data_IF_872639081639
#
_entry.id   IF_872639081639
#
_cell.length_a   1.000
_cell.length_b   1.000
_cell.length_c   1.000
_cell.angle_alpha   90.00
_cell.angle_beta   90.00
_cell.angle_gamma   90.00
#
_symmetry.space_group_name_H-M   'P 1'
#
loop_
_entity.id
_entity.type
_entity.pdbx_description
1 polymer ?
#
# COMPACT_ATOMS: atom_id res chain seq x y z
N UNK A 1 3.41 -5.08 22.83
CA UNK A 1 4.90 -5.61 21.95
C UNK A 1 4.86 -6.94 20.92
N UNK A 2 5.47 -6.69 19.93
CA UNK A 2 5.33 -7.06 18.87
C UNK A 2 6.60 -8.34 18.91
N UNK A 3 6.42 -9.41 18.33
CA UNK A 3 7.46 -10.49 18.54
C UNK A 3 8.33 -10.82 16.91
N UNK A 4 9.35 -11.38 17.33
CA UNK A 4 9.94 -11.79 16.15
C UNK A 4 9.50 -12.18 15.25
N UNK A 5 9.68 -12.33 13.92
CA UNK A 5 8.80 -13.02 12.51
C UNK A 5 7.52 -12.89 12.58
N UNK A 6 7.12 -11.83 13.52
CA UNK A 6 5.68 -10.84 12.99
C UNK A 6 5.76 -9.87 11.74
N UNK A 7 4.55 -9.62 11.08
CA UNK A 7 4.41 -8.73 10.08
C UNK A 7 4.19 -7.52 11.01
N UNK A 8 4.02 -6.10 10.08
CA UNK A 8 3.69 -5.15 10.75
C UNK A 8 3.50 -3.85 9.87
N UNK A 9 2.37 -2.76 9.77
CA UNK A 9 2.79 -1.56 8.54
C UNK A 9 3.40 -0.48 9.05
N UNK A 10 4.53 -0.20 8.94
CA UNK A 10 5.08 0.93 9.11
C UNK A 10 4.41 2.26 8.40
N UNK A 11 4.62 3.39 8.70
CA UNK A 11 3.51 4.61 7.68
C UNK A 11 4.54 4.78 6.38
N UNK A 12 5.57 5.05 6.52
CA UNK A 12 6.40 5.11 5.41
C UNK A 12 6.86 4.06 4.55
N UNK A 13 6.99 3.17 5.25
CA UNK A 13 7.70 1.84 4.50
C UNK A 13 6.61 0.69 3.95
N UNK A 14 5.73 0.67 4.50
CA UNK A 14 4.01 -0.16 4.31
C UNK A 14 4.82 -1.29 5.02
N UNK A 15 4.34 -2.81 4.30
CA UNK A 15 4.41 -4.05 5.30
C UNK A 15 6.24 -4.43 5.38
N UNK A 16 6.18 -4.52 6.86
CA UNK A 16 7.66 -4.69 7.55
C UNK A 16 7.42 -6.06 8.25
N UNK A 17 8.44 -6.69 7.81
CA UNK A 17 8.85 -7.94 9.01
C UNK A 17 9.74 -7.74 10.08
N UNK A 18 9.25 -8.06 11.65
CA UNK A 18 10.24 -7.61 12.96
C UNK A 18 10.98 -8.97 12.77
N UNK A 19 12.31 -8.39 12.52
CA UNK A 19 13.78 -9.41 12.06
C UNK A 19 14.23 -9.51 13.71
N UNK A 20 14.24 -8.53 14.82
CA UNK A 20 14.82 -8.77 15.79
C UNK A 20 14.04 -7.55 16.95
N UNK A 21 14.33 -7.53 17.89
CA UNK A 21 14.21 -6.79 19.12
C UNK A 21 15.20 -6.33 19.50
N UNK A 22 15.80 -5.31 19.69
CA UNK A 22 17.31 -4.67 20.35
C UNK A 22 16.94 -4.12 21.99
N UNK A 23 17.44 -4.05 22.84
CA UNK A 23 17.36 -3.51 24.77
C UNK A 23 18.49 -2.51 24.33
N UNK A 24 19.36 -2.21 23.83
CA UNK A 24 20.16 -1.36 24.00
C UNK A 24 20.93 -0.79 22.71
N UNK A 25 21.24 0.33 22.84
CA UNK A 25 20.99 1.38 23.54
C UNK A 25 20.02 2.08 23.66
N UNK A 26 18.77 2.08 23.23
CA UNK A 26 17.46 1.91 23.48
C UNK A 26 16.71 0.95 22.86
N UNK A 27 15.83 0.70 23.06
CA UNK A 27 14.59 -0.66 23.35
C UNK A 27 13.99 -0.03 21.19
N UNK A 28 14.41 -1.54 20.52
CA UNK A 28 13.48 -1.26 19.08
C UNK A 28 13.76 -2.57 18.52
N UNK A 29 12.74 -1.85 17.39
CA UNK A 29 12.24 -3.24 16.35
C UNK A 29 13.42 -2.97 15.51
N UNK A 30 13.64 -4.23 14.74
CA UNK A 30 14.66 -4.57 13.83
C UNK A 30 13.89 -4.63 12.67
N UNK A 31 13.13 -3.64 11.66
CA UNK A 31 12.16 -3.72 10.88
C UNK A 31 12.80 -4.13 9.29
N UNK A 32 12.32 -4.66 8.48
CA UNK A 32 13.24 -5.15 7.23
C UNK A 32 11.56 -4.82 6.06
N UNK A 33 11.42 -3.84 5.30
CA UNK A 33 10.37 -3.81 4.67
C UNK A 33 10.15 -5.35 3.51
N UNK A 34 9.38 -5.67 3.25
CA UNK A 34 8.91 -6.62 2.23
C UNK A 34 8.61 -5.74 0.70
N UNK A 35 9.43 -6.30 -0.17
CA UNK A 35 9.11 -5.85 -1.37
C UNK A 35 9.83 -5.08 -2.31
N UNK A 36 10.93 -4.88 -1.54
CA UNK A 36 12.00 -4.30 -1.95
C UNK A 36 13.59 -5.12 -2.18
N UNK A 37 13.75 -4.65 -3.29
CA UNK A 37 15.40 -5.54 -3.80
C UNK A 37 16.60 -5.63 -2.96
N UNK A 38 16.25 -4.86 -1.98
CA UNK A 38 17.16 -4.49 -0.92
C UNK A 38 17.29 -3.70 0.05
N UNK A 39 16.30 -4.89 1.08
CA UNK A 39 16.25 -4.39 2.06
C UNK A 39 17.03 -3.64 3.71
N UNK A 40 16.71 -2.18 2.97
CA UNK A 40 17.03 -1.46 4.64
C UNK A 40 16.49 -2.08 5.79
N UNK A 41 17.18 -2.53 6.58
CA UNK A 41 16.87 -2.52 8.11
C UNK A 41 16.70 -1.37 8.49
N UNK A 42 15.14 -1.17 9.05
CA UNK A 42 14.90 0.21 9.73
C UNK A 42 14.77 -0.23 11.42
N UNK A 43 15.85 0.57 12.33
CA UNK A 43 15.56 0.91 13.50
C UNK A 43 14.74 1.49 14.20
N UNK A 44 13.36 0.76 14.62
CA UNK A 44 12.27 1.87 15.00
C UNK A 44 12.09 1.58 17.16
N UNK A 45 12.37 2.55 17.62
CA UNK A 45 12.22 2.87 18.69
C UNK A 45 10.75 1.87 19.27
N UNK A 46 10.84 1.39 20.17
CA UNK A 46 9.89 0.61 20.68
C UNK A 46 8.40 1.57 21.52
N UNK A 47 9.06 2.99 22.12
CA UNK A 47 8.48 3.81 22.56
C UNK A 47 7.24 4.32 21.97
N UNK A 48 7.44 4.35 20.62
CA UNK A 48 6.48 4.73 19.38
C UNK A 48 5.83 3.88 18.49
N UNK A 49 5.69 2.10 19.11
CA UNK A 49 4.87 1.22 18.95
C UNK A 49 3.68 1.56 18.05
N UNK A 50 2.95 2.83 18.71
CA UNK A 50 1.73 3.23 18.58
C UNK A 50 1.41 3.38 16.78
N UNK A 51 2.24 4.24 16.37
CA UNK A 51 2.51 4.51 14.72
C UNK A 51 2.93 3.28 13.88
N UNK A 52 2.85 2.01 14.54
CA UNK A 52 2.75 0.67 13.47
C UNK A 52 1.32 -0.05 13.64
N UNK A 53 0.69 0.36 12.27
CA UNK A 53 -0.29 -0.61 12.13
C UNK A 53 -0.53 -2.03 12.21
N UNK A 54 -1.07 -2.85 12.97
CA UNK A 54 -0.89 -4.46 12.08
C UNK A 54 -1.46 -4.79 10.82
N UNK A 55 -0.79 -5.57 10.74
CA UNK A 55 -1.30 -6.21 9.41
C UNK A 55 -2.87 -6.68 9.38
N UNK A 56 -3.73 -6.48 8.22
CA UNK A 56 -4.99 -6.94 8.27
C UNK A 56 -4.64 -8.70 8.45
N UNK A 57 -5.70 -8.67 8.55
CA UNK A 57 -6.26 -10.45 8.83
C UNK A 57 -6.31 -10.97 7.17
N UNK A 58 -6.29 -12.24 7.50
CA UNK A 58 -6.66 -13.54 5.99
C UNK A 58 -8.39 -12.58 5.81
N UNK A 59 -9.20 -12.80 6.70
CA UNK A 59 -10.97 -12.69 6.13
C UNK A 59 -10.77 -11.20 5.67
N UNK A 60 -10.17 -10.22 6.18
CA UNK A 60 -10.44 -8.97 6.10
C UNK A 60 -9.75 -8.99 4.58
N UNK A 61 -8.78 -9.20 4.41
CA UNK A 61 -8.01 -9.32 2.63
C UNK A 61 -8.69 -9.91 1.96
N UNK A 62 -9.45 -11.50 2.03
CA UNK A 62 -10.36 -11.81 2.00
C UNK A 62 -11.27 -11.30 1.28
N UNK A 63 -12.02 -10.29 1.85
CA UNK A 63 -13.37 -10.06 2.14
C UNK A 63 -13.24 -8.58 0.83
N UNK A 64 -12.10 -7.95 1.21
CA UNK A 64 -11.20 -6.56 0.27
C UNK A 64 -11.11 -6.90 -1.01
N UNK A 65 -10.62 -8.48 -1.47
CA UNK A 65 -10.93 -8.79 -2.49
C UNK A 65 -12.43 -8.93 -3.34
N UNK A 66 -12.89 -9.59 -2.49
CA UNK A 66 -14.58 -9.98 -2.89
C UNK A 66 -15.13 -8.92 -2.75
N UNK A 67 -15.24 -7.77 -2.77
CA UNK A 67 -15.66 -6.39 -2.42
C UNK A 67 -15.00 -5.27 -3.46
N UNK A 68 -13.94 -5.40 -3.95
CA UNK A 68 -13.13 -4.87 -4.64
C UNK A 68 -13.76 -3.98 -5.88
N UNK A 69 -14.92 -4.16 -6.76
CA UNK A 69 -15.42 -3.53 -7.29
C UNK A 69 -16.59 -2.55 -6.59
N UNK A 70 -16.51 -2.47 -5.32
CA UNK A 70 -17.70 -1.82 -4.49
C UNK A 70 -16.59 -0.35 -4.37
N UNK A 71 -15.53 -0.53 -3.92
CA UNK A 71 -14.54 0.11 -3.75
C UNK A 71 -15.20 1.78 -4.57
N UNK A 72 -15.20 2.89 -3.64
CA UNK A 72 -15.65 4.02 -3.98
C UNK A 72 -14.53 4.87 -4.64
N UNK A 73 -14.08 5.78 -5.91
CA UNK A 73 -13.59 6.35 -6.54
C UNK A 73 -13.50 7.44 -5.31
N UNK A 74 -12.65 8.20 -5.33
CA UNK A 74 -12.87 9.98 -4.87
C UNK A 74 -13.17 10.73 -5.29
N UNK A 75 -14.00 11.39 -5.52
CA UNK A 75 -14.74 12.33 -6.40
C UNK A 75 -14.03 14.05 -6.18
N UNK A 76 -13.43 14.08 -4.78
CA UNK A 76 -12.65 15.62 -4.73
C UNK A 76 -11.42 15.71 -5.59
N UNK A 77 -11.01 16.61 -6.05
CA UNK A 77 -10.00 17.40 -7.21
C UNK A 77 -8.75 18.09 -6.38
N UNK A 78 -7.39 18.44 -6.38
CA UNK A 78 -6.90 19.23 -5.73
C UNK A 78 -5.61 19.85 -6.93
N UNK A 79 -6.43 21.24 -7.43
CA UNK A 79 -5.68 21.34 -8.71
C UNK A 79 -4.12 21.76 -8.88
N UNK A 80 -3.53 21.63 -7.83
CA UNK A 80 -1.94 22.18 -7.34
C UNK A 80 -1.44 20.73 -7.29
N UNK A 81 -0.92 20.48 -8.48
CA UNK A 81 0.03 18.83 -9.02
C UNK A 81 1.09 18.97 -7.76
N UNK A 82 1.43 19.31 -6.77
CA UNK A 82 2.37 19.31 -5.92
C UNK A 82 1.61 19.23 -4.42
N UNK A 83 0.58 19.69 -4.01
CA UNK A 83 -0.39 19.50 -2.69
C UNK A 83 -1.11 18.63 -3.22
N UNK A 84 -1.52 18.09 -4.28
CA UNK A 84 -2.60 16.62 -4.31
C UNK A 84 -1.16 15.72 -4.27
N UNK A 85 -0.26 15.66 -5.01
CA UNK A 85 0.71 14.62 -4.77
C UNK A 85 1.01 14.05 -2.78
N UNK A 86 1.35 15.27 -2.21
CA UNK A 86 1.64 15.20 -0.78
C UNK A 86 0.38 15.14 0.20
N UNK A 87 -1.02 15.63 -0.26
CA UNK A 87 -2.26 14.92 0.18
C UNK A 87 -2.09 13.17 0.32
N UNK A 88 -1.97 13.08 -1.10
CA UNK A 88 -2.27 11.63 -1.43
C UNK A 88 -1.13 10.93 -0.46
N UNK A 89 -0.01 11.02 -1.05
CA UNK A 89 1.24 10.59 -0.29
C UNK A 89 0.81 10.03 1.07
N UNK A 90 0.24 11.23 2.01
CA UNK A 90 0.03 11.37 3.17
C UNK A 90 -1.03 10.26 3.57
N UNK A 91 -2.12 10.84 2.82
CA UNK A 91 -3.25 9.74 2.90
C UNK A 91 -3.18 7.85 2.85
N UNK A 92 -2.08 7.74 1.76
CA UNK A 92 -1.67 6.33 1.66
C UNK A 92 -0.41 6.11 2.98
N UNK A 93 -0.09 6.89 3.51
CA UNK A 93 0.48 6.56 4.82
C UNK A 93 0.02 5.86 5.72
N UNK A 94 -0.78 7.21 6.34
CA UNK A 94 -1.55 7.17 7.19
C UNK A 94 -3.09 5.97 7.14
N UNK A 95 -3.02 5.59 6.21
CA UNK A 95 -4.82 5.14 5.57
C UNK A 95 -4.58 3.40 5.59
N UNK A 96 -5.81 2.93 5.49
CA UNK A 96 -5.94 1.23 5.46
C UNK A 96 -5.59 0.66 3.83
N UNK A 97 -5.19 -0.56 4.02
CA UNK A 97 -4.96 -1.04 2.69
C UNK A 97 -6.27 -0.77 1.45
N UNK A 98 -7.36 -0.92 2.09
CA UNK A 98 -8.89 -0.13 1.06
C UNK A 98 -8.29 0.93 0.86
N UNK A 99 -7.91 2.14 2.21
CA UNK A 99 -7.42 3.47 1.52
C UNK A 99 -6.49 3.70 0.03
N UNK A 100 -5.91 2.46 0.12
CA UNK A 100 -4.46 2.31 -1.11
C UNK A 100 -5.59 2.38 -2.34
N UNK A 101 -6.27 1.17 -2.25
CA UNK A 101 -6.60 0.61 -3.61
C UNK A 101 -7.79 1.81 -3.97
N UNK A 102 -8.85 2.36 -2.76
CA UNK A 102 -9.54 3.42 -3.61
C UNK A 102 -8.67 4.90 -4.25
N UNK A 103 -7.63 5.06 -3.52
CA UNK A 103 -6.81 6.07 -4.15
C UNK A 103 -6.03 5.42 -5.58
N UNK A 104 -5.47 4.19 -5.55
CA UNK A 104 -5.31 3.51 -6.98
C UNK A 104 -6.55 3.51 -7.85
N UNK A 105 -7.26 2.86 -7.69
CA UNK A 105 -8.67 3.37 -8.14
C UNK A 105 -8.86 4.21 -9.14
N UNK A 106 -9.14 5.56 -8.23
CA UNK A 106 -8.91 6.65 -8.26
C UNK A 106 -8.37 7.18 -9.40
N UNK A 107 -6.54 7.06 -9.36
CA UNK A 107 -5.78 7.40 -10.51
C UNK A 107 -5.67 6.86 -10.93
N UNK A 108 -5.91 5.79 -11.52
CA UNK A 108 -5.89 4.53 -12.55
C UNK A 108 -6.92 4.89 -13.65
N UNK A 109 -8.22 5.49 -13.06
CA UNK A 109 -9.18 6.22 -13.79
C UNK A 109 -9.08 7.38 -14.40
N UNK A 110 -8.41 8.31 -13.61
CA UNK A 110 -7.86 9.54 -14.24
C UNK A 110 -6.70 9.86 -15.48
N UNK A 111 -5.95 8.23 -15.08
CA UNK A 111 -4.76 8.09 -16.04
C UNK A 111 -5.76 7.58 -17.25
N UNK A 112 -6.52 6.52 -17.39
CA UNK A 112 -7.00 6.31 -18.22
C UNK A 112 -7.95 7.30 -19.18
N UNK A 113 -8.57 7.58 -18.16
CA UNK A 113 -9.48 8.90 -19.22
C UNK A 113 -8.79 10.27 -19.84
N UNK A 114 -7.19 10.72 -19.38
CA UNK A 114 -6.15 11.56 -19.84
C UNK A 114 -5.73 10.73 -21.48
N UNK A 115 -5.46 9.25 -21.56
CA UNK A 115 -5.29 8.35 -22.63
C UNK A 115 -6.24 8.77 -23.40
N UNK A 116 -7.88 8.47 -23.33
CA UNK A 116 -8.66 8.18 -24.26
C UNK A 116 -9.24 9.58 -24.60
N UNK A 117 -8.60 10.69 -24.41
CA UNK A 117 -8.68 11.69 -24.90
C UNK A 117 -7.41 11.97 -25.41
N UNK A 118 -6.71 11.22 -26.04
CA UNK A 118 -4.78 11.13 -26.38
C UNK A 118 -4.00 12.37 -25.26
N UNK A 119 -4.45 12.24 -24.28
CA UNK A 119 -3.24 13.12 -23.21
C UNK A 119 -2.64 12.49 -22.92
N UNK A 120 -1.27 13.25 -22.16
CA UNK A 120 -0.41 12.46 -21.69
C UNK A 120 -0.48 12.73 -20.17
N UNK A 121 -1.13 11.61 -19.31
CA UNK A 121 -1.29 11.61 -17.79
C UNK A 121 0.07 12.76 -17.33
N UNK A 122 -1.04 13.13 -16.24
CA UNK A 122 0.32 14.24 -15.39
C UNK A 122 1.33 12.84 -14.50
N UNK A 123 2.56 13.13 -14.32
CA UNK A 123 3.72 12.04 -13.88
C UNK A 123 3.17 11.61 -12.26
N UNK A 124 2.67 13.27 -11.65
CA UNK A 124 2.20 13.02 -10.39
C UNK A 124 1.10 12.02 -9.81
N UNK A 125 -0.10 12.08 -11.34
CA UNK A 125 -0.79 10.61 -10.99
C UNK A 125 -0.18 9.17 -11.26
N UNK A 126 0.72 9.31 -12.21
CA UNK A 126 1.33 8.07 -12.23
C UNK A 126 2.14 7.81 -10.78
N UNK A 127 2.65 8.57 -10.12
CA UNK A 127 3.93 8.44 -8.80
C UNK A 127 2.30 7.93 -8.13
N UNK A 128 1.65 8.87 -7.45
CA UNK A 128 0.51 8.32 -6.54
C UNK A 128 -0.31 7.10 -7.10
N UNK A 129 -0.48 6.90 -7.91
CA UNK A 129 -0.87 4.99 -8.69
C UNK A 129 -0.36 4.00 -7.85
N UNK A 130 1.08 4.44 -8.34
CA UNK A 130 2.33 3.35 -8.39
C UNK A 130 2.34 3.10 -6.60
N UNK A 131 2.57 4.56 -5.86
CA UNK A 131 2.44 4.09 -4.18
C UNK A 131 1.51 3.75 -3.75
N UNK A 132 0.64 4.22 -4.08
CA UNK A 132 -1.07 3.57 -3.68
C UNK A 132 -1.12 1.94 -3.94
N UNK A 133 -0.72 1.65 -5.10
CA UNK A 133 -0.28 0.23 -5.59
C UNK A 133 -0.01 -0.49 -5.22
N UNK A 134 1.62 -0.28 -4.64
CA UNK A 134 2.49 -1.15 -4.74
C UNK A 134 1.86 -1.37 -2.72
N UNK A 135 1.68 -0.12 -2.12
CA UNK A 135 1.38 0.02 -0.42
C UNK A 135 0.13 -1.28 -0.64
N UNK A 136 -0.97 -1.12 -1.26
CA UNK A 136 -2.15 -1.64 -1.13
C UNK A 136 -1.53 -3.61 -1.64
N UNK A 137 -0.91 -3.93 -2.80
CA UNK A 137 -0.68 -4.99 -3.20
C UNK A 137 0.30 -5.61 -2.51
N UNK A 138 1.23 -4.82 -1.64
CA UNK A 138 2.01 -5.84 -0.82
C UNK A 138 1.62 -5.97 0.53
N UNK A 139 0.51 -5.43 1.38
CA UNK A 139 -0.23 -5.91 2.50
C UNK A 139 -1.42 -6.72 1.94
N UNK A 140 -1.78 -6.86 0.84
CA UNK A 140 -3.10 -7.91 0.51
C UNK A 140 -2.71 -9.24 0.40
N UNK A 141 -0.69 -9.22 -0.26
CA UNK A 141 -0.09 -10.46 -1.02
C UNK A 141 0.69 -11.22 0.79
N UNK A 142 0.61 -10.55 1.81
CA UNK A 142 1.20 -10.78 3.01
C UNK A 142 0.58 -11.70 3.56
N UNK A 143 -0.69 -10.53 3.41
CA UNK A 143 -2.06 -11.23 4.61
C UNK A 143 -2.95 -12.32 4.34
N UNK A 144 -2.90 -12.64 2.91
CA UNK A 144 -3.36 -13.48 2.22
C UNK A 144 -2.34 -14.73 1.87
N UNK A 145 -0.92 -14.37 2.58
CA UNK A 145 -0.13 -15.63 2.04
C UNK A 145 0.29 -16.17 1.32
N UNK A 146 0.22 -15.51 -0.34
CA UNK A 146 0.42 -15.51 -1.28
C UNK A 146 1.32 -14.89 -2.56
N UNK A 147 1.67 -15.12 -3.53
CA UNK A 147 2.43 -14.54 -4.56
C UNK A 147 1.92 -13.36 -5.44
N UNK A 148 2.66 -12.30 -5.79
CA UNK A 148 1.85 -10.83 -6.47
C UNK A 148 1.48 -11.54 -7.71
N UNK A 149 2.15 -12.59 -8.63
CA UNK A 149 1.53 -13.55 -9.80
C UNK A 149 -0.27 -14.04 -9.53
N UNK A 150 0.09 -14.90 -8.41
CA UNK A 150 -1.57 -15.33 -7.73
C UNK A 150 -2.48 -14.50 -7.52
N UNK A 151 -2.31 -13.16 -7.32
CA UNK A 151 -3.34 -12.47 -6.82
C UNK A 151 -3.51 -11.28 -8.04
N UNK A 152 -2.84 -11.35 -9.18
CA UNK A 152 -3.11 -10.81 -10.32
C UNK A 152 -3.75 -11.56 -11.46
N UNK A 153 -3.50 -12.67 -11.17
CA UNK A 153 -4.27 -14.03 -11.77
C UNK A 153 -5.89 -13.61 -11.36
N UNK A 154 -6.00 -13.61 -10.18
CA UNK A 154 -7.58 -13.29 -9.47
C UNK A 154 -8.25 -12.11 -9.49
N UNK A 155 -7.34 -11.20 -9.31
CA UNK A 155 -7.75 -9.59 -10.53
C UNK A 155 -8.02 -9.26 -11.62
N UNK A 156 -7.23 -10.17 -12.42
CA UNK A 156 -7.39 -10.52 -13.78
C UNK A 156 -8.67 -11.11 -14.36
N UNK A 157 -8.75 -12.60 -13.36
CA UNK A 157 -10.17 -13.17 -13.65
C UNK A 157 -11.34 -12.91 -13.42
N UNK A 158 -11.42 -12.32 -12.32
CA UNK A 158 -12.85 -11.91 -11.58
C UNK A 158 -13.37 -9.95 -12.07
N UNK A 159 -12.41 -9.77 -12.36
CA UNK A 159 -12.49 -8.34 -12.68
C UNK A 159 -11.68 -7.61 -13.96
N UNK A 160 -10.97 -8.50 -14.71
CA UNK A 160 -10.45 -7.87 -15.91
C UNK A 160 -9.58 -6.59 -15.25
N UNK A 161 -9.07 -6.99 -14.64
CA UNK A 161 -7.86 -5.69 -13.91
C UNK A 161 -6.59 -5.78 -13.96
N UNK A 162 -5.44 -5.63 -13.90
CA UNK A 162 -4.19 -5.37 -13.49
C UNK A 162 -3.72 -4.89 -12.35
N UNK A 163 -3.62 -5.09 -11.10
CA UNK A 163 -3.40 -4.51 -10.27
C UNK A 163 -1.72 -3.99 -10.38
N UNK A 164 -1.43 -2.48 -9.55
CA UNK A 164 -0.33 -2.61 -9.94
C UNK A 164 0.40 -1.99 -11.52
N UNK A 165 -0.51 -1.50 -12.47
CA UNK A 165 -0.18 -1.70 -13.72
C UNK A 165 -1.34 -0.62 -14.26
N UNK A 166 -1.07 0.61 -14.54
CA UNK A 166 -1.70 1.80 -15.23
C UNK A 166 -1.73 1.81 -16.71
#
# INVERSE_FOLDING_TARGET
>A
MRAVGEFCVHPGQGVCLVKNVVSEPTPAYVLSPIGQKHPVQIVFPLDQEFRLRDLMTRDEATNLVDTYPQIELITFHIHNASLEESHFRHAIREGSCKDSFSIAKTFRARIDKARSLNKKPPVSHERIFKMASNRGLYELITALNCTVDEIQKVFSSRYGVEIGKA
#
